data_IF_797100069034
#
_entry.id   IF_797100069034
#
_cell.length_a   1.000
_cell.length_b   1.000
_cell.length_c   1.000
_cell.angle_alpha   90.00
_cell.angle_beta   90.00
_cell.angle_gamma   90.00
#
_symmetry.space_group_name_H-M   'P 1'
#
loop_
_entity.id
_entity.type
_entity.pdbx_description
1 polymer ?
#
# COMPACT_ATOMS: atom_id res chain seq x y z
N UNK A 1 6.74 -11.08 -5.72
CA UNK A 1 6.52 -11.24 -4.01
C UNK A 1 4.89 -11.20 -3.83
N UNK A 2 4.24 -10.37 -4.01
CA UNK A 2 2.91 -9.95 -3.71
C UNK A 2 1.65 -10.79 -5.10
N UNK A 3 2.31 -10.95 -6.50
CA UNK A 3 1.61 -11.03 -7.00
C UNK A 3 1.81 -12.82 -7.16
N UNK A 4 3.39 -12.85 -6.50
CA UNK A 4 2.67 -14.93 -6.45
C UNK A 4 2.11 -15.36 -5.54
N UNK A 5 2.01 -14.25 -4.20
CA UNK A 5 1.26 -15.10 -2.76
C UNK A 5 -0.02 -15.05 -3.47
N UNK A 6 -1.21 -13.93 -4.60
CA UNK A 6 -2.11 -14.26 -5.16
C UNK A 6 -2.13 -15.82 -5.75
N UNK A 7 -0.97 -16.33 -6.28
CA UNK A 7 -1.55 -17.83 -6.99
C UNK A 7 -1.87 -18.78 -5.74
N UNK A 8 -1.37 -18.72 -4.79
CA UNK A 8 -1.32 -19.94 -3.55
C UNK A 8 -2.74 -19.75 -2.73
N UNK A 9 -3.12 -17.90 -2.17
CA UNK A 9 -3.95 -17.78 -1.41
C UNK A 9 -4.83 -16.71 -1.89
N UNK A 10 -6.20 -16.16 -1.17
CA UNK A 10 -7.27 -15.41 -1.91
C UNK A 10 -6.50 -14.22 -1.65
N UNK A 11 -6.52 -13.12 -2.65
CA UNK A 11 -6.93 -11.76 -2.23
C UNK A 11 -6.63 -10.77 -1.46
N UNK A 12 -7.80 -11.62 -0.73
CA UNK A 12 -8.48 -11.06 0.96
C UNK A 12 -7.31 -11.26 1.86
N UNK A 13 -6.68 -12.45 1.83
CA UNK A 13 -5.68 -13.08 2.67
C UNK A 13 -4.43 -12.14 2.32
N UNK A 14 -4.01 -11.86 1.32
CA UNK A 14 -2.60 -10.86 0.72
C UNK A 14 -2.69 -10.03 1.22
N UNK A 15 -3.93 -9.40 1.14
CA UNK A 15 -4.42 -7.94 1.35
C UNK A 15 -4.28 -7.15 2.86
N UNK A 16 -4.82 -8.35 3.92
CA UNK A 16 -4.67 -8.13 5.15
C UNK A 16 -2.97 -8.18 5.42
N UNK A 17 -2.63 -9.30 5.05
CA UNK A 17 -1.31 -9.46 5.33
C UNK A 17 -0.32 -8.47 4.55
N UNK A 18 -0.71 -7.92 3.99
CA UNK A 18 0.39 -6.85 3.37
C UNK A 18 -0.07 -5.60 4.09
N UNK A 19 -1.05 -4.98 4.20
CA UNK A 19 -1.73 -4.34 5.18
C UNK A 19 -1.13 -4.22 6.88
N UNK A 20 0.25 -5.03 7.09
CA UNK A 20 0.80 -5.21 8.00
C UNK A 20 1.61 -4.06 8.19
N UNK A 21 2.21 -3.99 6.83
CA UNK A 21 3.42 -2.91 6.92
C UNK A 21 3.67 -1.53 7.29
N UNK A 22 2.03 -0.90 7.79
CA UNK A 22 2.11 0.64 8.43
C UNK A 22 3.00 0.31 9.67
N UNK A 23 2.59 -0.97 10.49
CA UNK A 23 3.48 -1.07 11.66
C UNK A 23 4.59 -1.77 11.61
N UNK A 24 5.34 -2.35 10.75
CA UNK A 24 6.18 -2.36 10.47
C UNK A 24 7.15 -1.05 10.07
N UNK A 25 6.61 -0.21 9.53
CA UNK A 25 7.03 1.04 9.16
C UNK A 25 6.95 1.83 10.05
N UNK A 26 6.20 1.93 11.26
CA UNK A 26 5.68 2.50 12.30
C UNK A 26 7.33 2.05 13.58
N UNK A 27 7.62 0.66 13.46
CA UNK A 27 8.72 0.37 14.15
C UNK A 27 9.94 0.35 13.59
N UNK A 28 10.31 0.43 12.48
CA UNK A 28 11.01 0.24 11.92
C UNK A 28 11.96 1.64 11.91
N UNK A 29 10.60 2.80 12.12
CA UNK A 29 10.87 4.07 11.86
C UNK A 29 11.72 4.44 13.75
N UNK A 30 10.75 3.86 14.61
CA UNK A 30 11.20 3.94 15.44
C UNK A 30 12.36 3.26 16.07
N UNK A 31 13.12 2.45 15.56
CA UNK A 31 14.11 1.76 15.63
C UNK A 31 15.48 2.59 15.22
N UNK A 32 14.84 2.97 13.99
CA UNK A 32 16.09 3.18 13.48
C UNK A 32 16.71 4.86 13.39
N UNK A 33 15.35 5.45 13.19
CA UNK A 33 15.66 6.88 13.72
C UNK A 33 15.44 7.73 14.76
N UNK A 34 15.27 6.51 15.52
CA UNK A 34 14.79 6.72 17.20
C UNK A 34 13.76 7.78 17.36
N UNK A 35 12.84 7.64 16.58
CA UNK A 35 11.71 8.75 16.99
C UNK A 35 10.77 8.03 17.98
N UNK A 36 10.08 9.18 18.94
CA UNK A 36 9.19 8.40 20.22
C UNK A 36 7.44 7.82 19.37
N UNK A 37 7.46 6.78 19.68
CA UNK A 37 5.77 6.12 19.16
C UNK A 37 4.82 6.68 19.98
N UNK A 38 3.89 7.38 19.82
CA UNK A 38 2.91 8.33 20.25
C UNK A 38 2.04 7.29 20.77
N UNK A 39 0.75 7.40 21.66
CA UNK A 39 0.04 6.86 22.06
C UNK A 39 -1.22 7.29 20.53
N UNK A 40 -1.04 8.40 20.09
CA UNK A 40 -2.08 8.29 18.68
C UNK A 40 -1.51 7.75 17.79
N UNK A 41 -0.35 7.22 18.08
CA UNK A 41 0.31 6.86 16.71
C UNK A 41 -0.26 5.34 16.41
N UNK A 42 0.10 4.87 17.64
CA UNK A 42 -0.72 3.39 17.80
C UNK A 42 -2.05 3.47 18.15
N UNK A 43 -2.80 4.66 18.47
CA UNK A 43 -4.16 4.05 18.44
C UNK A 43 -4.84 4.39 17.01
N UNK A 44 -3.82 5.28 15.95
CA UNK A 44 -4.33 5.43 15.00
C UNK A 44 -4.02 4.24 14.26
N UNK A 45 -3.09 3.31 14.30
CA UNK A 45 -2.42 1.97 13.67
C UNK A 45 -3.93 0.97 13.76
N UNK A 46 -3.96 0.97 15.49
CA UNK A 46 -4.55 -0.13 15.47
C UNK A 46 -6.03 0.39 15.02
N UNK A 47 -6.54 1.65 15.23
CA UNK A 47 -7.98 1.76 14.22
C UNK A 47 -7.81 1.13 13.07
N UNK A 48 -6.89 1.80 12.02
CA UNK A 48 -7.01 1.66 10.32
C UNK A 48 -6.85 0.08 10.37
N UNK A 49 -5.88 -0.77 10.63
CA UNK A 49 -5.77 -2.39 10.91
C UNK A 49 -7.25 -2.79 11.22
N UNK A 50 -7.78 -2.11 12.69
CA UNK A 50 -9.31 -2.89 12.68
C UNK A 50 -10.31 -2.65 11.49
N UNK A 51 -9.97 -1.62 11.16
CA UNK A 51 -11.19 -0.58 9.61
C UNK A 51 -10.79 -1.47 8.68
N UNK A 52 -9.67 -2.35 8.10
CA UNK A 52 -9.22 -2.92 7.87
C UNK A 52 -9.96 -4.76 7.45
N UNK A 53 -9.55 -5.00 8.78
CA UNK A 53 -10.14 -6.23 9.11
C UNK A 53 -12.06 -5.90 8.82
N UNK A 54 -12.56 -5.30 8.98
CA UNK A 54 -14.00 -5.17 8.93
C UNK A 54 -14.34 -4.98 7.26
N UNK A 55 -13.22 -4.06 6.66
CA UNK A 55 -13.71 -4.00 5.37
C UNK A 55 -13.66 -5.18 4.39
N UNK A 56 -12.83 -6.16 4.73
CA UNK A 56 -12.10 -7.42 4.55
C UNK A 56 -13.44 -8.35 4.86
N UNK A 57 -13.59 -8.22 5.86
CA UNK A 57 -14.85 -9.43 6.69
C UNK A 57 -15.56 -10.06 6.06
N UNK A 58 -16.22 -9.33 4.56
CA UNK A 58 -17.53 -10.09 4.13
C UNK A 58 -17.39 -10.09 2.92
N UNK A 59 -16.11 -10.44 2.45
CA UNK A 59 -15.24 -11.06 1.42
C UNK A 59 -15.97 -12.59 1.04
N UNK A 60 -17.24 -12.71 0.81
CA UNK A 60 -17.74 -14.06 0.18
C UNK A 60 -17.06 -15.14 -0.19
N UNK A 61 -15.73 -15.46 0.04
CA UNK A 61 -14.96 -16.32 -0.81
C UNK A 61 -14.14 -16.96 0.06
N UNK A 62 -13.91 -18.24 0.11
CA UNK A 62 -13.18 -19.57 0.30
C UNK A 62 -11.96 -19.02 0.97
N UNK A 63 -12.07 -18.78 2.39
CA UNK A 63 -10.81 -19.11 3.27
C UNK A 63 -9.83 -19.60 2.61
N UNK A 64 -8.96 -19.63 1.33
CA UNK A 64 -7.85 -20.64 0.93
C UNK A 64 -6.71 -19.95 1.05
N UNK A 65 -6.29 -20.22 2.47
CA UNK A 65 -4.62 -19.85 3.45
C UNK A 65 -3.99 -20.99 3.04
N UNK A 66 -2.96 -20.45 2.42
CA UNK A 66 -1.71 -21.67 2.23
C UNK A 66 -0.55 -20.73 2.97
N UNK A 67 0.23 -21.88 3.04
CA UNK A 67 1.45 -21.16 3.97
C UNK A 67 2.67 -20.58 2.72
N UNK A 68 2.74 -20.86 1.57
CA UNK A 68 3.32 -20.48 0.79
C UNK A 68 3.15 -19.08 0.44
N UNK A 69 1.55 -18.60 -0.05
CA UNK A 69 1.37 -17.65 -0.12
C UNK A 69 1.23 -16.61 1.17
N UNK A 70 0.96 -17.20 2.54
CA UNK A 70 1.02 -15.87 3.19
C UNK A 70 2.65 -15.58 3.29
N UNK A 71 3.94 -16.21 3.67
CA UNK A 71 4.94 -16.37 3.60
C UNK A 71 5.82 -15.18 1.98
N UNK A 72 4.85 -15.09 1.20
CA UNK A 72 5.20 -14.40 0.02
C UNK A 72 4.56 -12.94 -0.19
N UNK A 73 3.20 -12.87 1.13
CA UNK A 73 2.96 -11.76 1.31
C UNK A 73 3.67 -11.08 2.75
N UNK A 74 4.33 -12.03 3.47
CA UNK A 74 4.79 -11.42 4.52
C UNK A 74 5.74 -10.77 3.65
N UNK A 75 6.99 -11.45 3.05
CA UNK A 75 7.48 -10.76 2.28
C UNK A 75 7.67 -9.71 1.85
N UNK A 76 6.65 -9.75 0.79
CA UNK A 76 5.88 -8.39 0.22
C UNK A 76 5.48 -7.26 1.24
N UNK A 77 5.15 -7.35 2.53
CA UNK A 77 4.69 -6.55 3.57
C UNK A 77 5.95 -5.86 4.34
N UNK A 78 6.98 -6.52 4.44
CA UNK A 78 8.63 -6.31 4.68
C UNK A 78 9.26 -5.68 4.00
N UNK A 79 9.37 -6.21 2.41
CA UNK A 79 10.31 -5.47 1.72
C UNK A 79 9.15 -4.24 1.08
N UNK A 80 8.34 -3.64 1.25
CA UNK A 80 7.43 -2.61 1.41
C UNK A 80 7.76 -1.45 2.40
N UNK A 81 7.44 -2.44 3.63
CA UNK A 81 8.65 -0.89 4.86
C UNK A 81 9.60 -1.05 4.88
N UNK A 82 10.54 -1.80 4.53
CA UNK A 82 12.27 -1.65 3.99
C UNK A 82 11.84 -0.39 3.11
N UNK A 83 11.18 -0.88 1.66
CA UNK A 83 11.21 0.97 0.72
C UNK A 83 11.05 1.74 1.69
N UNK A 84 10.11 2.17 2.31
CA UNK A 84 9.32 3.31 2.97
C UNK A 84 10.15 4.06 4.16
N UNK A 85 11.12 3.14 4.91
CA UNK A 85 11.75 3.35 6.11
C UNK A 85 13.20 3.91 5.14
N UNK A 86 13.68 3.12 3.94
CA UNK A 86 15.26 3.67 3.08
C UNK A 86 14.30 5.26 2.24
N UNK A 87 13.03 5.09 2.16
CA UNK A 87 12.96 6.38 1.59
C UNK A 87 13.12 7.72 2.28
N UNK A 88 12.41 7.19 3.53
CA UNK A 88 12.24 8.54 4.43
C UNK A 88 14.04 8.66 4.40
N UNK A 89 14.38 7.65 5.11
CA UNK A 89 16.40 8.30 4.74
C UNK A 89 16.87 9.03 3.63
N UNK A 90 16.53 8.87 2.11
CA UNK A 90 16.69 9.24 1.11
C UNK A 90 16.38 11.03 1.35
N UNK A 91 14.88 10.72 1.80
CA UNK A 91 14.18 12.24 1.36
C UNK A 91 15.26 13.76 2.63
N UNK A 92 15.85 12.85 3.61
CA UNK A 92 16.80 14.05 4.18
C UNK A 92 18.07 14.56 2.72
N UNK A 93 18.38 13.68 2.11
CA UNK A 93 19.37 14.13 0.89
C UNK A 93 18.83 14.68 -0.49
N UNK A 94 17.38 13.87 -1.09
CA UNK A 94 17.00 14.21 -2.02
C UNK A 94 15.64 14.48 -2.46
N UNK A 95 15.59 14.88 -3.40
CA UNK A 95 13.96 15.67 -3.93
C UNK A 95 12.87 14.33 -3.86
N UNK A 96 11.47 14.21 -3.81
CA UNK A 96 10.64 13.15 -3.95
C UNK A 96 11.21 12.44 -4.96
N UNK A 97 10.92 13.63 -6.43
CA UNK A 97 11.50 13.51 -7.88
C UNK A 97 12.73 12.63 -8.03
N UNK A 98 13.44 12.79 -7.39
CA UNK A 98 14.87 11.87 -7.50
C UNK A 98 14.73 10.37 -7.15
N UNK A 99 14.00 10.76 -6.27
CA UNK A 99 14.15 9.11 -5.71
C UNK A 99 13.23 8.04 -6.32
N UNK A 100 11.86 9.38 -7.11
CA UNK A 100 11.03 8.65 -8.04
C UNK A 100 11.68 8.25 -9.06
N UNK A 101 12.71 8.89 -9.88
CA UNK A 101 13.03 8.70 -11.02
C UNK A 101 14.45 7.54 -10.87
N UNK A 102 14.87 7.62 -10.00
CA UNK A 102 15.71 6.00 -9.91
C UNK A 102 14.89 4.72 -9.56
N UNK A 103 13.74 4.89 -8.46
CA UNK A 103 12.85 3.74 -7.86
C UNK A 103 12.03 2.76 -9.53
N UNK A 104 12.13 4.03 -10.60
CA UNK A 104 11.54 3.41 -11.61
C UNK A 104 12.54 3.33 -12.43
N UNK A 105 13.66 3.92 -12.94
CA UNK A 105 14.80 3.55 -13.40
C UNK A 105 15.40 2.34 -13.29
N UNK A 106 15.61 1.75 -12.32
CA UNK A 106 15.75 0.44 -11.07
C UNK A 106 14.54 -0.44 -11.45
N UNK A 107 13.15 -0.33 -11.35
CA UNK A 107 12.37 -1.13 -11.99
C UNK A 107 12.53 -1.47 -13.77
N UNK A 108 12.55 -0.34 -14.37
CA UNK A 108 12.72 -0.88 -15.97
C UNK A 108 13.55 -1.39 -15.89
N UNK A 109 14.94 -1.59 -15.69
CA UNK A 109 16.33 -2.18 -15.54
C UNK A 109 15.90 -3.77 -14.60
N UNK A 110 15.19 -3.46 -13.77
CA UNK A 110 15.14 -5.29 -13.58
C UNK A 110 14.26 -5.90 -13.78
N UNK A 111 13.37 -5.01 -14.55
CA UNK A 111 12.50 -5.95 -15.42
C UNK A 111 12.49 -6.38 -17.11
N UNK A 112 13.33 -5.24 -17.11
CA UNK A 112 13.89 -5.63 -19.23
C UNK A 112 14.27 -6.81 -19.19
N UNK A 113 15.18 -7.59 -18.69
CA UNK A 113 15.13 -9.14 -19.38
C UNK A 113 14.33 -9.74 -19.55
N UNK A 114 12.84 -9.82 -19.05
CA UNK A 114 11.59 -10.61 -19.15
C UNK A 114 10.69 -9.85 -20.07
N UNK A 115 11.60 -8.69 -21.01
CA UNK A 115 10.98 -8.38 -22.73
C UNK A 115 11.68 -9.64 -23.63
N UNK A 116 12.59 -10.51 -23.15
CA UNK A 116 13.05 -11.26 -23.86
C UNK A 116 12.41 -12.85 -23.35
N UNK A 117 11.71 -13.11 -22.77
CA UNK A 117 11.23 -14.35 -22.08
C UNK A 117 9.77 -14.34 -22.33
N UNK A 118 9.08 -13.79 -23.07
CA UNK A 118 7.37 -13.28 -23.24
C UNK A 118 7.53 -13.12 -24.56
N UNK A 119 6.56 -13.46 -25.39
CA UNK A 119 6.07 -12.99 -26.49
C UNK A 119 5.23 -11.54 -26.45
N UNK A 120 5.48 -10.60 -26.74
CA UNK A 120 4.30 -9.15 -26.34
C UNK A 120 3.70 -9.01 -27.57
N UNK A 121 2.20 -9.68 -27.72
CA UNK A 121 1.22 -8.68 -28.65
C UNK A 121 1.22 -7.24 -28.47
N UNK A 122 1.59 -6.46 -29.17
CA UNK A 122 1.38 -5.15 -28.05
C UNK A 122 0.06 -5.16 -29.58
N UNK A 123 -1.24 -5.08 -29.15
CA UNK A 123 -1.80 -4.43 -29.60
C UNK A 123 -2.53 -2.46 -29.47
N UNK A 124 -2.77 -1.45 -29.79
CA UNK A 124 -2.98 -0.35 -29.87
C UNK A 124 -3.37 -0.09 -28.46
N UNK A 125 -4.77 -1.16 -28.27
CA UNK A 125 -5.40 -1.40 -27.02
C UNK A 125 -4.59 -1.65 -25.66
N UNK A 126 -3.82 -2.66 -25.82
CA UNK A 126 -2.61 -2.89 -25.06
C UNK A 126 -1.42 -2.07 -24.74
N UNK A 127 -0.85 -1.07 -25.70
CA UNK A 127 -0.14 0.09 -25.31
C UNK A 127 -0.81 0.85 -24.49
N UNK A 128 -2.07 1.32 -24.65
CA UNK A 128 -3.38 2.59 -24.00
C UNK A 128 -3.36 1.81 -22.57
N UNK A 129 -3.64 0.89 -22.36
CA UNK A 129 -3.42 0.66 -20.87
C UNK A 129 -2.36 0.86 -20.14
N UNK A 130 -1.50 0.02 -20.89
CA UNK A 130 -0.17 -0.14 -20.33
C UNK A 130 0.53 1.58 -20.41
N UNK A 131 -0.01 2.30 -20.69
CA UNK A 131 0.81 4.06 -20.64
C UNK A 131 -0.10 4.44 -19.19
N UNK A 132 -1.47 4.23 -19.29
CA UNK A 132 -2.85 4.72 -18.17
C UNK A 132 -1.95 3.94 -17.19
N UNK A 133 -1.76 3.08 -16.89
CA UNK A 133 -0.54 1.82 -15.60
C UNK A 133 0.35 2.78 -15.36
N UNK A 134 1.43 2.83 -16.28
CA UNK A 134 2.65 3.83 -15.84
C UNK A 134 2.79 4.82 -15.35
N UNK A 135 1.70 6.12 -16.25
CA UNK A 135 1.44 7.53 -15.45
C UNK A 135 0.44 7.33 -14.09
N UNK A 136 -0.53 6.59 -14.31
CA UNK A 136 -1.53 7.08 -13.38
C UNK A 136 -1.98 6.23 -12.09
N UNK A 137 -1.26 5.51 -12.96
CA UNK A 137 -1.67 3.54 -11.57
C UNK A 137 0.18 3.51 -10.58
N UNK A 138 0.97 4.21 -11.35
CA UNK A 138 2.31 4.10 -10.78
C UNK A 138 3.64 5.70 -10.56
N UNK A 139 3.69 5.82 -11.42
CA UNK A 139 4.27 7.57 -11.51
C UNK A 139 3.89 8.37 -11.00
N UNK A 140 2.69 8.76 -10.60
CA UNK A 140 2.01 9.69 -10.11
C UNK A 140 1.44 9.32 -8.49
N UNK A 141 1.22 8.32 -8.37
CA UNK A 141 1.06 7.80 -7.06
C UNK A 141 2.28 7.75 -6.72
N UNK A 142 3.66 7.42 -6.56
CA UNK A 142 4.44 7.11 -6.47
C UNK A 142 5.27 8.81 -6.01
N UNK A 143 5.19 9.64 -6.96
CA UNK A 143 5.77 10.84 -6.28
C UNK A 143 5.00 11.40 -5.60
N UNK A 144 3.51 11.66 -5.47
CA UNK A 144 2.85 12.46 -4.56
C UNK A 144 2.92 11.37 -3.03
N UNK A 145 2.83 10.32 -3.46
CA UNK A 145 3.56 9.36 -1.79
C UNK A 145 4.59 9.72 -1.28
N UNK A 146 5.89 9.47 -2.15
CA UNK A 146 7.11 10.22 -1.45
C UNK A 146 7.11 12.24 -1.45
N UNK A 147 6.31 12.46 -1.95
CA UNK A 147 5.88 13.71 -1.62
C UNK A 147 5.08 14.30 0.15
N UNK A 148 4.01 13.45 -0.39
CA UNK A 148 3.53 13.04 1.23
C UNK A 148 4.31 12.69 2.46
N UNK A 149 5.26 11.58 2.41
CA UNK A 149 5.81 11.31 2.94
C UNK A 149 7.13 12.20 3.25
N UNK A 150 7.80 12.74 2.89
CA UNK A 150 9.09 14.06 2.96
C UNK A 150 8.28 15.23 3.76
N UNK A 151 7.19 15.60 3.84
CA UNK A 151 6.03 16.32 4.27
C UNK A 151 6.03 15.40 5.83
N UNK A 152 5.56 14.90 6.26
CA UNK A 152 4.53 13.73 7.09
C UNK A 152 5.71 12.54 7.76
N UNK A 153 6.77 12.01 7.19
CA UNK A 153 7.21 10.85 7.76
C UNK A 153 6.82 9.55 7.12
N UNK A 154 7.92 8.53 7.34
CA UNK A 154 6.70 7.12 6.98
C UNK A 154 6.08 6.83 7.25
N UNK A 155 6.19 6.78 9.05
CA UNK A 155 5.22 6.49 9.39
C UNK A 155 3.80 7.04 9.71
N UNK A 156 3.71 8.24 9.46
CA UNK A 156 2.31 8.87 8.95
C UNK A 156 2.03 8.54 7.90
N UNK A 157 2.66 8.89 6.81
CA UNK A 157 2.22 8.65 5.42
C UNK A 157 1.90 6.68 5.03
N UNK A 158 2.46 6.14 5.84
CA UNK A 158 2.25 4.81 5.64
C UNK A 158 0.66 4.12 6.14
N UNK A 159 0.29 4.96 7.18
CA UNK A 159 -1.08 4.78 8.10
C UNK A 159 -1.76 5.58 7.45
N UNK A 160 -2.11 6.97 6.59
CA UNK A 160 -2.80 7.72 6.22
C UNK A 160 -3.13 6.76 4.63
N UNK A 161 -1.92 6.24 4.14
CA UNK A 161 -1.82 5.25 2.54
C UNK A 161 -3.60 4.16 3.03
N UNK A 162 -3.89 3.47 4.37
CA UNK A 162 -4.65 2.70 4.79
C UNK A 162 -5.98 3.30 4.08
N UNK A 163 -5.93 4.44 3.94
CA UNK A 163 -7.11 5.22 2.84
C UNK A 163 -7.66 4.55 1.70
N UNK A 164 -6.67 3.78 1.16
CA UNK A 164 -7.04 3.41 -0.11
C UNK A 164 -7.87 2.37 -0.53
N UNK A 165 -8.37 1.27 0.41
CA UNK A 165 -9.07 0.20 0.81
C UNK A 165 -10.54 1.31 0.82
N UNK A 166 -10.48 2.61 1.29
CA UNK A 166 -11.95 3.05 1.65
C UNK A 166 -12.23 3.60 -0.01
N UNK A 167 -11.14 4.05 -0.95
CA UNK A 167 -11.71 4.42 -2.00
C UNK A 167 -12.03 3.48 -2.68
N UNK A 168 -11.28 2.11 -2.44
CA UNK A 168 -11.95 0.86 -3.24
C UNK A 168 -13.12 0.66 -3.16
N UNK A 169 -13.80 0.75 -1.73
CA UNK A 169 -14.99 0.47 -1.61
C UNK A 169 -16.02 1.49 -2.42
N UNK A 170 -15.59 2.60 -1.97
CA UNK A 170 -16.76 3.74 -2.93
C UNK A 170 -16.66 3.26 -4.78
N UNK A 171 -15.26 3.18 -5.20
CA UNK A 171 -15.24 2.65 -7.34
C UNK A 171 -16.12 1.61 -7.19
N UNK A 172 -16.22 0.30 -6.20
CA UNK A 172 -16.36 -0.94 -6.29
C UNK A 172 -18.04 -0.01 -6.46
N UNK A 173 -18.51 0.52 -5.31
CA UNK A 173 -19.78 1.13 -5.37
C UNK A 173 -20.59 2.04 -6.74
N UNK A 174 -19.34 2.80 -7.39
CA UNK A 174 -20.00 3.65 -8.43
C UNK A 174 -19.80 2.88 -9.40
N UNK A 175 -19.03 2.15 -9.52
CA UNK A 175 -18.40 1.66 -10.99
C UNK A 175 -19.11 0.34 -11.34
N UNK A 176 -18.62 -0.81 -10.40
CA UNK A 176 -19.66 -1.95 -10.15
C UNK A 176 -20.50 -2.39 -9.95
N UNK A 177 -21.40 -1.22 -9.24
CA UNK A 177 -22.81 -0.67 -8.66
C UNK A 177 -22.83 -2.58 -7.06
N UNK A 178 -21.49 -2.66 -6.79
CA UNK A 178 -22.02 -3.20 -5.91
C UNK A 178 -22.17 -2.53 -4.62
N UNK A 179 -23.36 -3.33 -3.48
CA UNK A 179 -23.89 -3.30 -2.47
C UNK A 179 -23.14 -3.29 -1.48
N UNK A 180 -22.29 -1.88 -0.36
CA UNK A 180 -21.67 -2.19 0.41
C UNK A 180 -22.41 -2.51 1.76
N UNK A 181 -21.94 -3.65 2.50
CA UNK A 181 -22.58 -4.19 3.73
C UNK A 181 -22.47 -3.15 4.59
N UNK A 182 -23.24 -3.54 6.20
CA UNK A 182 -23.00 -2.57 7.34
C UNK A 182 -21.33 -2.74 7.71
N UNK A 183 -20.48 -3.84 7.78
CA UNK A 183 -19.43 -4.22 8.34
C UNK A 183 -18.44 -2.93 7.27
N UNK A 184 -18.73 -3.05 6.47
CA UNK A 184 -17.85 -2.11 5.46
C UNK A 184 -17.77 -0.90 5.53
N UNK A 185 -19.21 -0.64 5.48
CA UNK A 185 -19.12 0.84 6.10
C UNK A 185 -18.60 1.39 7.47
N UNK A 186 -18.53 0.80 8.24
CA UNK A 186 -17.76 0.65 9.89
C UNK A 186 -16.76 0.68 9.23
N UNK A 187 -15.97 -0.41 8.56
CA UNK A 187 -14.59 -0.25 8.68
C UNK A 187 -13.87 0.81 7.65
N UNK A 188 -14.76 1.48 6.79
CA UNK A 188 -14.30 2.86 6.28
C UNK A 188 -13.86 4.03 7.13
N UNK A 189 -15.47 4.15 7.81
CA UNK A 189 -15.38 5.06 9.16
C UNK A 189 -14.52 5.31 9.80
N UNK A 190 -14.23 3.84 10.58
CA UNK A 190 -12.87 3.57 11.61
C UNK A 190 -11.46 3.97 10.83
N UNK A 191 -11.46 3.73 9.22
CA UNK A 191 -9.94 4.21 8.71
C UNK A 191 -9.95 5.84 8.89
N UNK A 192 -11.18 6.61 8.39
CA UNK A 192 -11.24 7.46 7.89
C UNK A 192 -11.00 8.71 9.32
N UNK A 193 -11.26 7.74 10.37
CA UNK A 193 -11.19 8.26 11.66
C UNK A 193 -9.93 8.53 12.41
N UNK A 194 -9.03 7.17 11.88
CA UNK A 194 -7.62 6.77 12.15
C UNK A 194 -7.30 7.89 11.56
N UNK A 195 -7.21 8.49 10.04
CA UNK A 195 -6.62 9.38 9.60
C UNK A 195 -6.90 10.77 10.01
N UNK A 196 -7.94 11.42 10.29
CA UNK A 196 -8.67 12.45 11.23
C UNK A 196 -7.62 12.62 11.96
N UNK A 197 -7.75 11.55 13.65
CA UNK A 197 -6.56 11.72 14.58
C UNK A 197 -5.06 11.91 14.12
N UNK A 198 -4.67 11.18 13.11
CA UNK A 198 -3.35 11.82 12.63
C UNK A 198 -2.59 13.02 12.29
N UNK A 199 -3.71 13.65 11.85
CA UNK A 199 -4.37 15.12 11.20
C UNK A 199 -4.49 15.73 11.41
N UNK A 200 -5.18 16.12 12.64
CA UNK A 200 -5.52 17.25 13.65
C UNK A 200 -4.31 17.25 15.01
N UNK A 201 -3.09 16.38 15.13
CA UNK A 201 -1.85 16.66 15.68
C UNK A 201 -1.28 17.27 15.18
N UNK A 202 -1.27 18.81 15.91
CA UNK A 202 -0.59 19.83 15.63
C UNK A 202 1.10 19.39 16.34
N UNK A 203 2.19 19.45 15.52
CA UNK A 203 3.53 19.30 15.95
C UNK A 203 3.52 20.14 17.61
#
# INVERSE_FOLDING_TARGET
TFFKALEYTSAFIVEIIFYTYPALVLLFVALLFKEKITRDDIAALTLALAGLLMIFSNARSNWKVEVFGTLFALIASLCYAIFNVASQKMLNRFKPNTITAYSLLSAAIYYSPFLFCYDFNLTIHGVVIVAFLAILATFLPLILYLSGMEALGASKASIISTIEPVFTLILATLILKEILGFHQLMGGFMILTSIVLLSIRKK
#
